data_IF_684768964943
#
_entry.id   IF_684768964943
#
_cell.length_a   1.000
_cell.length_b   1.000
_cell.length_c   1.000
_cell.angle_alpha   90.00
_cell.angle_beta   90.00
_cell.angle_gamma   90.00
#
_symmetry.space_group_name_H-M   'P 1'
#
loop_
_entity.id
_entity.type
_entity.pdbx_description
1 polymer ?
#
# COMPACT_ATOMS: atom_id res chain seq x y z
N UNK A 1 14.47 0.79 20.93
CA UNK A 1 14.63 -0.30 19.83
C UNK A 1 13.39 -1.54 20.37
N UNK A 2 13.10 -1.60 18.87
CA UNK A 2 11.67 -2.28 18.91
C UNK A 2 12.01 -3.83 19.18
N UNK A 3 10.72 -4.48 20.07
CA UNK A 3 11.12 -6.23 20.32
C UNK A 3 11.08 -7.10 19.38
N UNK A 4 11.34 -8.45 19.60
CA UNK A 4 11.33 -9.17 18.35
C UNK A 4 10.33 -9.47 17.28
N UNK A 5 9.18 -9.17 18.10
CA UNK A 5 7.13 -9.43 17.90
C UNK A 5 7.31 -8.08 17.09
N UNK A 6 7.78 -6.71 17.62
CA UNK A 6 7.58 -5.75 16.59
C UNK A 6 8.05 -5.32 15.22
N UNK A 7 9.65 -6.28 15.75
CA UNK A 7 10.13 -6.40 14.32
C UNK A 7 9.60 -7.11 13.27
N UNK A 8 9.14 -8.46 13.84
CA UNK A 8 8.35 -9.69 13.11
C UNK A 8 7.32 -8.82 12.09
N UNK A 9 6.58 -8.19 12.67
CA UNK A 9 5.35 -7.24 11.81
C UNK A 9 5.63 -6.14 11.07
N UNK A 10 6.92 -5.40 11.74
CA UNK A 10 7.17 -4.46 10.23
C UNK A 10 7.67 -5.02 9.48
N UNK A 11 8.77 -6.62 9.53
CA UNK A 11 9.18 -6.86 8.31
C UNK A 11 8.05 -7.73 7.52
N UNK A 12 6.95 -8.09 7.93
CA UNK A 12 5.56 -8.88 7.30
C UNK A 12 5.15 -7.67 7.05
N UNK A 13 4.98 -6.49 7.36
CA UNK A 13 4.34 -5.46 6.73
C UNK A 13 5.32 -5.44 5.23
N UNK A 14 6.22 -4.87 5.44
CA UNK A 14 7.04 -4.88 4.41
C UNK A 14 6.90 -5.77 3.36
N UNK A 15 7.51 -6.92 3.43
CA UNK A 15 7.06 -8.17 2.56
C UNK A 15 5.61 -8.57 2.00
N UNK A 16 4.72 -8.27 2.78
CA UNK A 16 3.59 -7.54 2.39
C UNK A 16 3.37 -6.60 1.47
N UNK A 17 3.86 -5.35 1.58
CA UNK A 17 3.48 -4.35 0.49
C UNK A 17 4.95 -4.65 -0.46
N UNK A 18 5.54 -4.88 -0.58
CA UNK A 18 6.97 -5.13 -1.50
C UNK A 18 6.07 -6.02 -2.89
N UNK A 19 5.34 -7.14 -1.95
CA UNK A 19 4.57 -8.12 -3.02
C UNK A 19 3.16 -7.94 -3.48
N UNK A 20 3.19 -6.45 -2.94
CA UNK A 20 1.79 -5.81 -3.32
C UNK A 20 2.22 -4.99 -4.41
N UNK A 21 3.36 -4.25 -4.82
CA UNK A 21 4.02 -3.78 -5.87
C UNK A 21 3.93 -4.92 -6.94
N UNK A 22 4.23 -5.92 -6.66
CA UNK A 22 4.40 -6.93 -7.96
C UNK A 22 3.44 -7.46 -8.26
N UNK A 23 2.30 -7.92 -7.29
CA UNK A 23 1.00 -7.86 -8.07
C UNK A 23 0.40 -7.04 -8.85
N UNK A 24 0.08 -5.91 -8.29
CA UNK A 24 -0.62 -4.69 -8.53
C UNK A 24 0.03 -4.24 -10.05
N UNK A 25 1.44 -4.27 -10.27
CA UNK A 25 2.35 -4.17 -11.25
C UNK A 25 1.51 -5.36 -12.56
N UNK A 26 1.64 -6.66 -12.00
CA UNK A 26 1.13 -7.68 -12.98
C UNK A 26 0.02 -7.47 -13.23
N UNK A 27 -1.09 -7.23 -12.75
CA UNK A 27 -2.32 -7.19 -12.55
C UNK A 27 -2.58 -5.73 -13.91
N UNK A 28 -2.05 -4.61 -13.97
CA UNK A 28 -2.08 -3.88 -14.35
C UNK A 28 -2.07 -4.02 -15.75
N UNK A 29 -0.76 -5.20 -16.47
CA UNK A 29 -0.40 -5.55 -17.68
C UNK A 29 -1.30 -6.99 -17.91
N UNK A 30 -1.78 -7.37 -17.06
CA UNK A 30 -2.69 -8.66 -17.24
C UNK A 30 -4.28 -8.14 -17.95
N UNK A 31 -4.53 -7.17 -17.32
CA UNK A 31 -5.63 -6.54 -16.28
C UNK A 31 -6.10 -5.25 -17.11
N UNK A 32 -5.47 -4.75 -16.91
CA UNK A 32 -6.23 -3.07 -16.60
C UNK A 32 -5.69 -2.64 -17.46
N UNK A 33 -4.47 -2.17 -18.74
CA UNK A 33 -3.99 -1.65 -19.50
C UNK A 33 -4.54 -2.11 -20.78
N UNK A 34 -4.70 -3.60 -20.83
CA UNK A 34 -6.13 -4.01 -22.03
C UNK A 34 -7.15 -3.33 -21.79
N UNK A 35 -7.91 -3.28 -20.91
CA UNK A 35 -9.37 -2.91 -20.19
C UNK A 35 -9.20 -1.59 -20.89
N UNK A 36 -8.43 -0.77 -20.51
CA UNK A 36 -8.16 0.60 -20.63
C UNK A 36 -7.41 1.09 -22.33
N UNK A 37 -7.21 0.81 -23.29
CA UNK A 37 -6.81 0.49 -24.15
C UNK A 37 -8.23 0.05 -25.09
N UNK A 38 -9.17 -0.59 -24.77
CA UNK A 38 -10.65 -0.56 -25.25
C UNK A 38 -11.50 0.68 -24.97
N UNK A 39 -10.92 1.46 -24.67
CA UNK A 39 -11.37 2.18 -23.80
C UNK A 39 -11.82 3.45 -24.34
N UNK A 40 -12.72 4.77 -24.51
CA UNK A 40 -12.39 5.67 -25.50
C UNK A 40 -11.53 6.47 -25.11
N UNK A 41 -10.53 7.02 -26.62
CA UNK A 41 -9.43 7.79 -25.87
C UNK A 41 -9.66 9.38 -25.08
N UNK A 42 -9.54 9.48 -23.97
CA UNK A 42 -9.49 10.39 -23.22
C UNK A 42 -8.79 10.68 -22.01
N UNK A 43 -8.75 11.75 -21.56
CA UNK A 43 -8.12 12.50 -20.32
C UNK A 43 -8.00 11.80 -19.22
N UNK A 44 -8.63 10.84 -18.98
CA UNK A 44 -9.32 10.32 -17.72
C UNK A 44 -8.64 8.87 -17.90
N UNK A 45 -8.91 8.23 -19.69
CA UNK A 45 -8.34 6.56 -19.52
C UNK A 45 -6.42 6.86 -19.26
N UNK A 46 -6.17 8.01 -19.71
CA UNK A 46 -4.17 8.04 -19.73
C UNK A 46 -4.69 8.59 -18.52
N UNK A 47 -4.69 9.32 -17.58
CA UNK A 47 -5.08 9.66 -16.11
C UNK A 47 -4.83 8.16 -15.03
N UNK A 48 -6.03 7.40 -15.69
CA UNK A 48 -5.82 6.02 -15.28
C UNK A 48 -4.81 5.25 -14.92
N UNK A 49 -3.93 5.17 -16.51
CA UNK A 49 -3.00 4.44 -16.72
C UNK A 49 -1.95 4.80 -15.92
N UNK A 50 -1.57 6.27 -16.24
CA UNK A 50 -0.27 6.68 -14.98
C UNK A 50 -0.61 6.56 -13.70
N UNK A 51 -2.09 7.20 -13.05
CA UNK A 51 -1.93 6.81 -11.76
C UNK A 51 -2.28 4.90 -11.26
N UNK A 52 -2.41 4.41 -12.02
CA UNK A 52 -2.29 2.87 -12.03
C UNK A 52 -0.50 2.56 -11.30
N UNK A 53 0.60 2.76 -12.08
CA UNK A 53 1.55 2.72 -11.70
C UNK A 53 2.18 3.44 -10.61
N UNK A 54 1.92 4.66 -10.77
CA UNK A 54 2.21 5.65 -9.70
C UNK A 54 1.69 5.45 -8.08
N UNK A 55 1.07 4.47 -8.40
CA UNK A 55 0.37 3.90 -6.98
C UNK A 55 0.69 2.87 -6.23
N UNK A 56 1.78 1.81 -7.10
CA UNK A 56 3.12 1.41 -6.74
C UNK A 56 4.28 2.34 -5.52
N UNK A 57 4.33 3.41 -5.90
CA UNK A 57 5.06 4.59 -5.02
C UNK A 57 4.90 4.48 -3.35
N UNK A 58 3.53 4.51 -3.57
CA UNK A 58 3.28 4.33 -2.35
C UNK A 58 3.42 3.11 -1.58
N UNK A 59 3.06 2.12 -2.21
CA UNK A 59 3.49 0.26 -1.54
C UNK A 59 5.15 -0.01 -1.19
N UNK A 60 5.78 0.86 -2.37
CA UNK A 60 7.39 0.65 -2.08
C UNK A 60 8.27 0.77 -0.94
N UNK A 61 7.35 2.56 -1.05
CA UNK A 61 8.08 3.41 0.22
C UNK A 61 7.54 3.00 1.15
N UNK A 62 6.75 2.37 1.56
CA UNK A 62 5.73 2.35 2.73
C UNK A 62 6.61 0.51 3.25
N UNK A 63 7.23 0.02 2.50
CA UNK A 63 7.96 -1.48 1.92
C UNK A 63 9.66 -0.91 2.76
N UNK A 64 10.16 0.18 2.34
CA UNK A 64 11.16 0.10 2.41
C UNK A 64 11.03 1.12 4.21
N UNK A 65 10.18 2.05 4.67
CA UNK A 65 9.61 2.59 5.87
C UNK A 65 9.55 1.39 7.16
N UNK A 66 9.04 0.73 6.52
CA UNK A 66 8.64 -0.78 7.92
C UNK A 66 10.25 -1.12 7.96
N UNK A 67 10.67 -1.56 6.62
CA UNK A 67 12.01 -2.38 7.01
C UNK A 67 13.06 -1.28 7.97
N UNK A 68 13.15 0.10 7.51
CA UNK A 68 13.87 0.96 9.01
C UNK A 68 12.87 1.08 9.92
N UNK A 69 11.53 1.05 10.35
CA UNK A 69 10.98 0.36 11.81
C UNK A 69 11.44 -0.39 11.96
N UNK A 70 11.82 -1.52 11.49
CA UNK A 70 11.88 -2.76 11.92
C UNK A 70 13.35 -2.66 12.77
N UNK A 71 14.41 -1.93 12.42
CA UNK A 71 15.54 -1.60 12.62
C UNK A 71 15.34 -0.71 14.14
N UNK A 72 14.72 0.36 13.87
CA UNK A 72 14.63 1.36 14.51
C UNK A 72 13.56 2.08 14.93
N UNK A 73 12.43 1.44 15.19
CA UNK A 73 11.06 2.33 15.16
C UNK A 73 10.74 2.86 14.73
N UNK A 74 9.04 3.26 14.68
CA UNK A 74 8.60 4.87 14.38
C UNK A 74 8.34 5.72 15.36
N UNK A 75 10.16 6.53 15.69
CA UNK A 75 10.11 7.29 16.43
C UNK A 75 9.72 8.58 15.62
N UNK A 76 10.72 8.98 14.68
CA UNK A 76 10.23 10.33 14.09
C UNK A 76 8.86 10.99 13.72
N UNK A 77 9.24 11.95 14.18
CA UNK A 77 7.80 13.27 13.60
C UNK A 77 7.26 13.11 12.41
N UNK A 78 8.38 13.26 11.16
CA UNK A 78 7.69 12.72 9.71
C UNK A 78 7.32 11.34 9.39
N UNK A 79 8.12 10.01 10.02
CA UNK A 79 7.74 8.69 9.97
C UNK A 79 6.03 8.60 10.72
N UNK A 80 5.87 9.03 11.79
CA UNK A 80 4.67 9.32 12.40
C UNK A 80 3.67 9.90 11.14
N UNK A 81 3.86 10.99 10.68
CA UNK A 81 3.11 11.90 10.17
C UNK A 81 2.93 11.29 8.70
N UNK A 82 4.02 10.64 7.95
CA UNK A 82 3.79 10.02 6.42
C UNK A 82 3.71 8.77 6.89
N UNK A 83 3.19 7.58 8.44
CA UNK A 83 2.37 6.92 8.62
C UNK A 83 0.92 6.72 8.51
N UNK A 84 0.83 7.92 9.21
CA UNK A 84 -0.72 8.70 9.29
C UNK A 84 -1.00 9.07 7.92
N UNK A 85 -0.75 9.64 7.14
CA UNK A 85 -1.05 10.23 6.04
C UNK A 85 -1.46 8.57 4.99
N UNK A 86 -0.71 8.24 5.24
CA UNK A 86 -0.62 6.56 4.13
C UNK A 86 -1.72 5.85 5.12
N UNK A 87 -2.05 5.72 5.98
CA UNK A 87 -2.88 4.88 6.63
C UNK A 87 -4.33 5.56 6.17
N UNK A 88 -4.73 6.77 6.15
CA UNK A 88 -5.50 7.20 5.67
C UNK A 88 -6.03 7.33 4.23
N UNK A 89 -5.11 7.63 3.64
CA UNK A 89 -4.81 6.67 1.68
C UNK A 89 -5.58 6.19 1.95
N UNK A 90 -4.91 4.48 2.65
CA UNK A 90 -5.90 3.58 2.40
C UNK A 90 -6.91 2.97 2.95
N UNK A 91 -7.50 3.69 4.08
CA UNK A 91 -8.27 3.55 4.80
C UNK A 91 -9.66 4.27 3.52
N UNK A 92 -9.66 5.30 3.04
CA UNK A 92 -10.07 6.12 2.04
C UNK A 92 -10.38 5.07 0.55
N UNK A 93 -8.88 4.49 0.03
CA UNK A 93 -9.13 4.18 -0.89
C UNK A 93 -10.04 2.73 -0.79
N UNK A 94 -10.00 1.88 0.23
CA UNK A 94 -10.70 0.42 0.94
C UNK A 94 -11.92 0.92 0.91
N UNK A 95 -12.47 2.30 1.24
CA UNK A 95 -13.92 2.20 1.13
C UNK A 95 -14.50 2.43 -0.29
N UNK A 96 -13.27 2.97 -1.28
CA UNK A 96 -14.12 3.25 -2.43
C UNK A 96 -14.03 1.87 -3.04
N UNK A 97 -13.36 1.09 -2.98
CA UNK A 97 -13.49 -0.15 -3.65
C UNK A 97 -14.57 -0.86 -2.85
N UNK A 98 -14.86 -0.92 -1.41
CA UNK A 98 -16.19 -1.02 -0.98
C UNK A 98 -17.67 -0.68 -1.64
N UNK A 99 -17.41 0.09 -1.85
CA UNK A 99 -18.28 0.97 -2.77
C UNK A 99 -18.68 0.35 -4.37
N UNK A 100 -17.34 -0.01 -4.61
CA UNK A 100 -17.39 -0.33 -5.97
C UNK A 100 -17.67 -2.01 -6.08
N UNK A 101 -18.25 -2.74 -5.12
CA UNK A 101 -18.15 -4.46 -4.22
C UNK A 101 -17.41 -4.97 -4.76
N UNK A 102 -16.05 -4.80 -4.65
CA UNK A 102 -14.41 -5.05 -4.56
C UNK A 102 -14.06 -5.26 -3.37
N UNK A 103 -13.91 -6.33 -3.06
CA UNK A 103 -13.53 -6.78 -1.91
C UNK A 103 -11.66 -7.34 -1.27
N UNK A 104 -11.38 -7.70 -2.75
CA UNK A 104 -10.20 -8.47 -2.53
C UNK A 104 -8.76 -7.74 -2.16
N UNK A 105 -8.81 -6.58 -2.33
CA UNK A 105 -7.66 -5.27 -1.90
C UNK A 105 -7.73 -5.28 -1.16
N UNK A 106 -9.27 -4.73 0.00
CA UNK A 106 -9.21 -4.85 1.04
C UNK A 106 -8.02 -5.03 2.39
N UNK A 107 -8.13 -6.44 1.94
CA UNK A 107 -7.31 -7.13 3.06
C UNK A 107 -5.41 -6.50 3.09
N UNK A 108 -5.17 -6.23 1.81
CA UNK A 108 -3.67 -5.64 1.49
C UNK A 108 -3.53 -3.90 2.03
N UNK A 109 -4.72 -3.35 1.42
CA UNK A 109 -4.63 -1.92 1.69
C UNK A 109 -4.99 -1.64 3.17
N UNK A 110 -5.72 -2.71 3.92
CA UNK A 110 -6.36 -2.20 5.24
C UNK A 110 -5.14 -3.40 6.56
N UNK A 111 -4.84 -4.15 5.66
CA UNK A 111 -3.78 -5.08 6.35
C UNK A 111 -2.16 -4.69 6.61
N UNK A 112 -1.62 -4.08 5.54
CA UNK A 112 -0.45 -2.93 5.76
C UNK A 112 -0.48 -2.38 7.07
N UNK A 113 -1.57 -1.39 6.83
CA UNK A 113 -1.27 -0.07 8.24
C UNK A 113 -1.58 -0.92 9.55
N UNK A 114 -2.64 -2.15 9.36
CA UNK A 114 -3.24 -2.52 10.63
C UNK A 114 -1.73 -3.65 11.52
N UNK A 115 -1.33 -4.50 10.57
CA UNK A 115 0.32 -4.79 10.69
C UNK A 115 1.19 -4.13 11.45
N UNK A 116 1.35 -2.52 10.63
CA UNK A 116 2.25 -1.52 11.35
C UNK A 116 1.55 -1.08 13.13
N UNK A 117 0.34 -0.93 13.11
CA UNK A 117 -0.34 -0.53 14.10
C UNK A 117 0.39 -1.55 15.26
N UNK A 118 -0.36 -3.19 15.02
CA UNK A 118 0.39 -4.10 15.87
C UNK A 118 1.48 -3.73 16.54
N UNK A 119 2.24 -3.87 15.39
CA UNK A 119 4.25 -3.52 16.06
C UNK A 119 4.41 -2.33 16.76
N UNK A 120 3.25 -1.32 16.81
CA UNK A 120 3.51 -0.17 17.60
C UNK A 120 2.79 -0.75 19.15
N UNK A 121 2.27 -1.00 19.37
CA UNK A 121 1.50 -2.18 20.22
C UNK A 121 2.35 -3.08 21.01
N UNK A 122 3.37 -3.57 20.91
CA UNK A 122 4.63 -4.47 20.85
C UNK A 122 5.73 -4.37 21.23
#
# INVERSE_FOLDING_TARGET
MPSTASKFFFFYAAITAAGTVLGHTQMGYNLVFPALKKAPNSPGVKAARIGWMECNQGFAFIALFCIKWANHGLTSYYDKIFFAIYTVAQIWTGIAYLRAGIYQPLVLLWGIPALVGIALLL
#
